data_IF_535429486139
#
_entry.id   IF_535429486139
#
_cell.length_a   1.000
_cell.length_b   1.000
_cell.length_c   1.000
_cell.angle_alpha   90.00
_cell.angle_beta   90.00
_cell.angle_gamma   90.00
#
_symmetry.space_group_name_H-M   'P 1'
#
loop_
_entity.id
_entity.type
_entity.pdbx_description
1 polymer ?
#
# COMPACT_ATOMS: atom_id res chain seq x y z
N UNK A 1 -16.33 2.83 21.43
CA UNK A 1 -15.60 2.37 20.31
C UNK A 1 -14.87 2.25 20.10
N UNK A 2 -13.71 1.65 20.87
CA UNK A 2 -11.95 2.19 21.02
C UNK A 2 -11.48 1.78 19.59
N UNK A 3 -11.04 3.44 18.75
CA UNK A 3 -10.47 3.42 17.53
C UNK A 3 -9.09 2.88 17.78
N UNK A 4 -8.50 1.07 17.29
CA UNK A 4 -7.56 0.59 17.10
C UNK A 4 -6.74 1.42 16.16
N UNK A 5 -5.62 2.17 16.74
CA UNK A 5 -4.36 2.41 15.93
C UNK A 5 -3.89 1.55 16.03
N UNK A 6 -4.11 0.92 14.78
CA UNK A 6 -2.39 -0.55 14.83
C UNK A 6 -1.19 0.71 14.82
N UNK A 7 -0.48 -0.07 15.41
CA UNK A 7 1.13 0.49 15.50
C UNK A 7 1.59 1.07 14.56
N UNK A 8 1.97 2.54 14.54
CA UNK A 8 2.55 2.80 13.16
C UNK A 8 4.07 1.78 12.82
N UNK A 9 3.71 1.47 11.92
CA UNK A 9 5.22 0.62 11.25
C UNK A 9 6.25 1.99 10.53
N UNK A 10 7.28 1.42 11.31
CA UNK A 10 8.33 2.47 11.09
C UNK A 10 8.76 2.86 9.57
N UNK A 11 8.67 3.77 9.06
CA UNK A 11 8.60 4.05 7.54
C UNK A 11 10.22 3.34 7.24
N UNK A 12 10.10 2.25 6.15
CA UNK A 12 11.44 1.31 5.97
C UNK A 12 12.19 2.35 4.97
N UNK A 13 11.26 2.48 3.48
CA UNK A 13 12.14 3.66 3.05
C UNK A 13 12.26 5.21 3.53
N UNK A 14 13.45 5.60 3.47
CA UNK A 14 13.79 7.07 3.76
C UNK A 14 12.58 7.85 2.99
N UNK A 15 11.92 8.62 3.79
CA UNK A 15 11.31 9.86 3.48
C UNK A 15 11.72 10.45 2.03
N UNK A 16 13.04 11.00 1.88
CA UNK A 16 13.84 11.56 0.77
C UNK A 16 13.84 11.05 -0.34
N UNK A 17 13.83 9.68 -0.53
CA UNK A 17 13.86 8.51 -1.16
C UNK A 17 12.56 8.57 -2.17
N UNK A 18 11.46 8.41 -1.16
CA UNK A 18 10.23 8.62 -1.39
C UNK A 18 9.85 9.81 -2.25
N UNK A 19 10.03 10.97 -2.04
CA UNK A 19 10.07 12.24 -2.40
C UNK A 19 10.48 12.48 -3.65
N UNK A 20 11.81 11.54 -3.85
CA UNK A 20 12.29 11.86 -4.80
C UNK A 20 12.43 10.57 -6.45
N UNK A 21 12.40 9.48 -5.94
CA UNK A 21 11.59 8.17 -6.80
C UNK A 21 10.87 8.50 -8.01
N UNK A 22 10.39 9.67 -8.04
CA UNK A 22 8.81 9.89 -8.90
C UNK A 22 7.90 8.32 -9.28
N UNK A 23 8.02 7.38 -8.23
CA UNK A 23 7.70 6.18 -8.98
C UNK A 23 5.82 6.42 -7.88
N UNK A 24 5.85 6.14 -6.80
CA UNK A 24 4.42 5.89 -6.27
C UNK A 24 3.75 7.37 -6.11
N UNK A 25 2.38 7.24 -6.18
CA UNK A 25 1.08 8.13 -6.33
C UNK A 25 1.41 8.68 -7.92
N UNK A 26 2.18 7.99 -8.71
CA UNK A 26 1.65 8.53 -10.39
C UNK A 26 1.32 7.06 -11.38
N UNK A 27 0.64 7.18 -11.69
CA UNK A 27 -0.35 5.74 -12.53
C UNK A 27 -0.40 6.14 -13.91
N UNK A 28 -0.17 4.85 -15.18
CA UNK A 28 -0.62 5.18 -16.38
C UNK A 28 -1.92 5.46 -16.81
N UNK A 29 -2.63 4.75 -16.12
CA UNK A 29 -4.27 4.47 -16.27
C UNK A 29 -4.84 5.68 -15.19
N UNK A 30 -6.49 5.82 -15.21
CA UNK A 30 -7.25 6.31 -14.22
C UNK A 30 -7.73 4.94 -13.66
N UNK A 31 -7.69 4.04 -13.74
CA UNK A 31 -8.71 2.77 -13.37
C UNK A 31 -7.19 1.55 -13.01
N UNK A 32 -6.26 2.21 -12.55
CA UNK A 32 -4.90 1.16 -12.38
C UNK A 32 -5.60 0.65 -11.28
N UNK A 33 -5.12 -0.81 -10.88
CA UNK A 33 -5.06 -1.53 -9.76
C UNK A 33 -4.22 -1.48 -9.19
N UNK A 34 -2.92 -0.99 -9.33
CA UNK A 34 -2.37 0.11 -8.10
C UNK A 34 -2.43 0.72 -7.62
N UNK A 35 -3.69 1.06 -7.81
CA UNK A 35 -4.40 2.51 -7.09
C UNK A 35 -4.37 2.34 -5.21
N UNK A 36 -4.10 2.70 -4.78
CA UNK A 36 -4.35 2.57 -2.95
C UNK A 36 -5.64 2.41 -2.69
N UNK A 37 -6.20 1.23 -1.72
CA UNK A 37 -7.52 1.34 -1.37
C UNK A 37 -7.40 2.32 -0.08
N UNK A 38 -8.63 2.61 -0.06
CA UNK A 38 -9.13 3.06 1.52
C UNK A 38 -9.90 2.08 2.54
N UNK A 39 -10.28 1.94 3.08
CA UNK A 39 -11.36 1.17 4.02
C UNK A 39 -12.24 2.67 4.63
N UNK A 40 -13.27 2.48 4.89
CA UNK A 40 -14.26 3.61 5.43
C UNK A 40 -13.66 4.39 6.27
N UNK A 41 -13.07 3.80 7.22
CA UNK A 41 -12.36 4.70 7.93
C UNK A 41 -10.62 5.30 8.09
N UNK A 42 -9.77 4.98 6.65
CA UNK A 42 -9.22 5.30 6.40
C UNK A 42 -9.60 6.78 5.04
N UNK A 43 -10.74 6.46 4.46
CA UNK A 43 -10.88 7.67 3.69
C UNK A 43 -11.45 8.48 4.79
N UNK A 44 -12.37 7.95 5.85
CA UNK A 44 -12.57 9.19 7.07
C UNK A 44 -11.59 10.26 7.50
N UNK A 45 -10.53 9.43 7.43
CA UNK A 45 -9.06 10.45 7.71
C UNK A 45 -8.80 11.40 6.77
N UNK A 46 -8.57 10.51 5.52
CA UNK A 46 -7.90 11.02 4.25
C UNK A 46 -9.13 12.65 3.94
N UNK A 47 -10.48 12.55 3.90
CA UNK A 47 -11.19 13.58 3.85
C UNK A 47 -10.72 14.62 4.71
N UNK A 48 -11.09 14.31 6.10
CA UNK A 48 -10.81 15.43 7.34
C UNK A 48 -9.02 15.93 7.12
N UNK A 49 -8.62 15.26 6.69
CA UNK A 49 -6.85 15.89 5.85
C UNK A 49 -6.59 16.69 5.05
N UNK A 50 -8.46 16.74 3.80
CA UNK A 50 -8.31 17.52 2.88
C UNK A 50 -8.15 16.84 1.74
N UNK A 51 -8.57 15.78 1.41
CA UNK A 51 -8.77 15.06 0.22
C UNK A 51 -10.40 15.00 -0.11
N UNK A 52 -10.51 15.28 -1.36
CA UNK A 52 -11.95 15.78 -1.40
C UNK A 52 -12.91 14.20 -1.60
N UNK A 53 -14.03 14.57 -0.97
CA UNK A 53 -14.84 12.90 -0.81
C UNK A 53 -15.15 12.55 -1.99
N UNK A 54 -15.43 13.30 -3.08
CA UNK A 54 -15.59 12.85 -4.62
C UNK A 54 -14.69 12.09 -5.30
N UNK A 55 -13.40 11.75 -4.60
CA UNK A 55 -12.66 10.90 -5.42
C UNK A 55 -12.55 9.52 -4.49
N UNK A 56 -13.98 8.98 -3.51
CA UNK A 56 -14.14 7.76 -3.04
C UNK A 56 -15.34 7.34 -3.83
N UNK A 57 -15.63 6.50 -4.09
CA UNK A 57 -16.80 6.09 -4.73
C UNK A 57 -17.87 5.27 -4.32
N UNK A 58 -17.28 4.67 -3.07
CA UNK A 58 -17.99 4.14 -1.68
C UNK A 58 -17.20 4.13 -0.51
N UNK A 59 -18.23 4.66 -0.20
CA UNK A 59 -17.32 5.41 1.54
C UNK A 59 -17.41 4.48 2.27
N UNK A 60 -18.02 2.99 2.31
CA UNK A 60 -17.35 1.86 2.78
C UNK A 60 -16.21 1.26 2.57
N UNK A 61 -15.65 1.11 1.30
CA UNK A 61 -14.38 1.72 1.09
C UNK A 61 -13.91 0.91 -0.13
N UNK A 62 -13.11 1.87 -1.05
CA UNK A 62 -12.81 1.61 -2.46
C UNK A 62 -11.04 1.93 -2.73
N UNK A 63 -10.47 1.82 -3.70
CA UNK A 63 -9.63 2.35 -4.21
C UNK A 63 -9.74 3.82 -4.79
N UNK A 64 -8.96 4.90 -4.44
CA UNK A 64 -9.29 6.05 -4.51
C UNK A 64 -8.80 6.88 -6.24
N UNK A 65 -10.32 7.10 -6.52
CA UNK A 65 -9.84 7.82 -7.61
C UNK A 65 -9.11 9.06 -8.05
N UNK A 66 -8.35 9.07 -9.37
CA UNK A 66 -7.03 9.53 -9.77
C UNK A 66 -7.60 10.80 -10.57
N UNK A 67 -6.59 11.50 -10.53
CA UNK A 67 -6.59 12.94 -11.10
C UNK A 67 -6.07 13.08 -12.20
N UNK A 68 -6.28 13.48 -13.74
CA UNK A 68 -5.21 13.25 -14.63
C UNK A 68 -3.42 14.64 -14.49
N UNK A 69 -3.02 13.72 -14.75
CA UNK A 69 -1.39 15.00 -15.10
C UNK A 69 -1.87 15.95 -15.56
N UNK A 70 -1.88 17.51 -15.02
CA UNK A 70 -2.38 18.41 -16.00
C UNK A 70 -0.82 19.16 -16.36
N UNK A 71 0.34 18.39 -16.35
CA UNK A 71 1.21 18.58 -17.21
C UNK A 71 1.76 17.74 -18.02
N UNK A 72 1.31 16.89 -18.03
CA UNK A 72 1.66 15.78 -19.00
C UNK A 72 1.50 14.01 -19.11
N UNK A 73 1.35 13.01 -19.29
CA UNK A 73 0.62 12.10 -19.57
C UNK A 73 0.43 11.57 -18.19
N UNK A 74 -0.62 10.43 -18.08
CA UNK A 74 -1.21 9.46 -16.90
C UNK A 74 -2.02 10.63 -15.95
N UNK A 75 -1.80 9.52 -14.31
CA UNK A 75 -2.85 10.26 -13.57
C UNK A 75 -2.02 10.66 -12.16
N UNK A 76 -2.35 11.11 -11.34
CA UNK A 76 -2.00 11.35 -10.05
C UNK A 76 -3.21 10.54 -8.80
N UNK A 77 -2.60 10.54 -7.58
CA UNK A 77 -3.27 10.47 -6.18
C UNK A 77 -3.54 11.59 -6.13
N UNK A 78 -4.94 11.72 -5.69
CA UNK A 78 -5.53 13.06 -5.59
C UNK A 78 -5.22 13.81 -4.15
N UNK A 79 -3.95 12.50 -3.31
CA UNK A 79 -3.37 13.37 -2.12
C UNK A 79 -1.95 14.08 -2.73
N UNK A 80 -1.08 13.52 -3.87
CA UNK A 80 -0.16 13.79 -4.47
C UNK A 80 -0.19 15.65 -4.80
N UNK A 81 1.11 16.04 -3.89
CA UNK A 81 1.46 17.75 -4.99
C UNK A 81 2.29 16.99 -5.94
N UNK A 82 2.13 17.55 -6.85
CA UNK A 82 3.00 17.51 -8.04
C UNK A 82 4.65 18.76 -7.96
N UNK A 83 4.32 19.63 -7.15
CA UNK A 83 4.90 20.84 -7.54
C UNK A 83 5.89 20.73 -6.37
N UNK A 84 5.64 19.80 -5.36
CA UNK A 84 6.59 19.24 -3.85
C UNK A 84 7.07 18.13 -4.16
N UNK A 85 6.61 17.29 -5.15
CA UNK A 85 6.39 16.13 -4.51
C UNK A 85 6.08 15.16 -3.45
N UNK A 86 5.24 15.89 -2.97
CA UNK A 86 4.44 15.20 -1.49
C UNK A 86 3.54 15.04 -1.53
N UNK A 87 3.51 13.84 -0.69
CA UNK A 87 1.71 13.42 -0.33
C UNK A 87 0.91 14.41 0.79
N UNK A 88 0.11 14.65 0.89
CA UNK A 88 -0.77 15.79 1.62
C UNK A 88 -1.11 15.30 2.89
N UNK A 89 -1.56 13.80 2.90
CA UNK A 89 -1.92 13.15 3.76
C UNK A 89 -0.87 12.01 4.53
N UNK A 90 0.30 12.23 4.10
CA UNK A 90 1.45 11.38 4.18
C UNK A 90 1.26 11.17 5.67
N UNK A 91 1.10 11.80 7.25
CA UNK A 91 0.64 10.59 8.49
C UNK A 91 -0.39 10.62 8.19
N UNK A 92 -1.62 10.38 7.89
CA UNK A 92 -2.64 9.47 7.72
C UNK A 92 -2.75 8.78 6.19
N UNK A 93 -2.14 8.28 5.18
CA UNK A 93 -1.98 7.37 4.76
C UNK A 93 -2.59 5.62 5.00
N UNK A 94 -3.30 5.37 3.63
CA UNK A 94 -3.80 4.43 3.88
C UNK A 94 -2.93 3.25 4.26
N UNK A 95 -3.33 2.14 4.73
CA UNK A 95 -2.41 0.75 5.05
C UNK A 95 -1.35 0.10 3.64
N UNK A 96 -1.98 0.33 2.54
CA UNK A 96 -1.40 0.22 1.02
C UNK A 96 -0.42 1.37 0.79
N UNK A 97 -0.13 2.67 1.40
CA UNK A 97 0.48 3.13 1.50
C UNK A 97 1.61 3.32 2.21
N UNK A 98 1.26 2.97 3.66
CA UNK A 98 2.19 2.73 4.41
C UNK A 98 3.11 1.87 4.88
N UNK A 99 2.49 0.58 3.93
CA UNK A 99 3.45 -0.65 4.04
C UNK A 99 4.33 -0.61 2.50
N UNK A 100 3.79 0.08 1.30
CA UNK A 100 4.93 0.59 0.27
C UNK A 100 6.22 0.65 0.99
N UNK A 101 7.23 -0.19 0.26
CA UNK A 101 7.34 -0.82 -1.17
C UNK A 101 6.86 -2.69 -0.70
N UNK A 102 6.32 -2.73 0.20
CA UNK A 102 6.05 -4.12 0.52
C UNK A 102 4.34 -4.46 -0.08
N UNK A 103 3.68 -5.44 -0.83
CA UNK A 103 2.00 -5.15 -1.21
C UNK A 103 1.63 -7.00 -0.48
N UNK A 104 0.73 -6.97 0.38
CA UNK A 104 -0.33 -8.33 0.29
C UNK A 104 -1.22 -8.09 -0.95
N UNK A 105 -0.93 -9.30 -1.48
CA UNK A 105 -1.58 -9.85 -2.78
C UNK A 105 -1.79 -11.84 -2.87
N UNK A 106 -2.50 -11.74 -3.99
CA UNK A 106 -2.85 -13.12 -3.99
C UNK A 106 -1.34 -13.54 -4.79
N UNK A 107 -0.97 -15.00 -4.50
CA UNK A 107 -0.33 -16.06 -5.57
C UNK A 107 -0.82 -16.34 -6.79
N UNK A 108 0.34 -16.48 -8.05
CA UNK A 108 -0.32 -16.25 -9.43
C UNK A 108 -1.37 -17.71 -9.53
N UNK A 109 -1.30 -18.40 -8.67
CA UNK A 109 -2.78 -19.78 -8.35
C UNK A 109 -4.08 -18.98 -7.86
N UNK A 110 -3.37 -18.18 -7.05
CA UNK A 110 -4.77 -17.50 -6.28
C UNK A 110 -5.24 -18.55 -5.11
N UNK A 111 -3.96 -19.38 -4.65
CA UNK A 111 -4.49 -20.05 -3.74
C UNK A 111 -4.45 -20.16 -1.91
N UNK A 112 -2.96 -18.68 -1.92
CA UNK A 112 -2.75 -18.15 -0.96
C UNK A 112 -2.47 -16.48 -1.07
N UNK A 113 -2.18 -15.94 0.00
CA UNK A 113 -1.86 -14.62 0.25
C UNK A 113 -0.59 -14.73 0.63
N UNK A 114 -0.03 -13.48 0.23
CA UNK A 114 1.66 -13.87 0.16
C UNK A 114 2.13 -12.04 0.55
N UNK A 115 2.88 -12.18 1.36
CA UNK A 115 3.75 -10.48 1.17
C UNK A 115 5.37 -10.88 0.24
N UNK A 116 5.42 -9.75 -0.37
CA UNK A 116 5.92 -9.44 -1.25
C UNK A 116 6.68 -7.86 -1.15
N UNK A 117 7.61 -7.63 -2.11
CA UNK A 117 8.15 -6.23 -2.60
C UNK A 117 8.27 -6.30 -3.85
N UNK A 118 7.64 -4.39 -4.00
CA UNK A 118 7.97 -4.54 -5.51
C UNK A 118 9.05 -3.74 -6.11
N UNK A 119 9.30 -4.47 -7.33
CA UNK A 119 10.37 -4.28 -7.84
C UNK A 119 10.51 -2.65 -8.49
N UNK A 120 9.15 -2.25 -8.88
CA UNK A 120 9.48 -0.52 -8.95
C UNK A 120 10.23 0.42 -8.23
N UNK A 121 10.14 -0.01 -6.84
CA UNK A 121 11.02 0.64 -5.53
C UNK A 121 12.40 0.67 -6.49
N UNK A 122 12.96 2.01 -6.26
CA UNK A 122 14.53 1.99 -6.58
C UNK A 122 15.29 1.77 -5.09
N UNK A 123 14.78 1.99 -4.31
CA UNK A 123 15.46 1.82 -2.76
C UNK A 123 15.54 0.53 -2.84
N UNK A 124 14.68 -0.67 -2.95
CA UNK A 124 14.76 -2.15 -2.56
C UNK A 124 15.63 -2.23 -3.76
N UNK A 125 15.56 -1.89 -4.92
CA UNK A 125 16.57 -2.57 -5.91
C UNK A 125 18.00 -2.64 -5.65
N UNK A 126 17.95 -1.05 -5.19
CA UNK A 126 19.34 -1.13 -4.67
C UNK A 126 20.24 -1.48 -3.36
N UNK A 127 18.97 -1.83 -2.43
CA UNK A 127 18.95 -2.45 -1.15
C UNK A 127 20.08 -3.76 -1.31
N UNK A 128 18.94 -4.99 -2.45
CA UNK A 128 19.13 -5.81 -2.76
C UNK A 128 20.95 -6.17 -3.62
N UNK A 129 20.49 -4.73 -4.72
CA UNK A 129 22.24 -5.10 -5.50
C UNK A 129 23.34 -4.47 -4.75
N UNK A 130 23.41 -3.58 -3.46
CA UNK A 130 24.60 -3.57 -3.19
C UNK A 130 25.26 -4.68 -1.89
N UNK A 131 24.34 -5.30 -1.78
CA UNK A 131 24.04 -6.64 -0.79
C UNK A 131 24.29 -6.02 1.03
N UNK A 132 23.46 -4.78 1.49
CA UNK A 132 23.51 -3.99 2.48
C UNK A 132 22.41 -4.76 3.15
N UNK A 133 21.52 -5.11 2.33
CA UNK A 133 19.83 -5.05 2.72
C UNK A 133 19.20 -6.57 2.88
N UNK A 134 19.09 -7.33 2.95
CA UNK A 134 18.05 -8.68 2.45
C UNK A 134 18.03 -8.60 4.06
N UNK A 135 18.96 -8.79 5.18
CA UNK A 135 18.34 -8.92 6.71
C UNK A 135 17.32 -7.80 7.01
N UNK A 136 17.80 -6.41 6.69
CA UNK A 136 17.07 -5.45 6.85
C UNK A 136 15.16 -5.78 6.14
N UNK A 137 15.44 -5.81 4.83
CA UNK A 137 14.29 -6.51 4.11
C UNK A 137 13.71 -7.69 4.87
N UNK A 138 14.26 -8.82 5.52
CA UNK A 138 13.15 -9.88 5.74
C UNK A 138 12.97 -9.56 7.00
N UNK A 139 13.70 -8.71 8.05
CA UNK A 139 13.03 -8.32 9.07
C UNK A 139 12.12 -7.41 9.47
N UNK A 140 12.00 -6.41 8.34
CA UNK A 140 11.12 -5.81 7.95
C UNK A 140 9.32 -6.55 7.33
N UNK A 141 9.70 -7.72 6.67
CA UNK A 141 8.38 -8.31 6.16
C UNK A 141 7.89 -9.10 7.51
N UNK A 142 8.85 -9.34 8.06
CA UNK A 142 8.65 -10.06 9.65
C UNK A 142 7.52 -9.37 10.10
N UNK A 143 7.57 -8.01 10.47
CA UNK A 143 6.90 -7.05 11.13
C UNK A 143 5.51 -7.24 10.35
N UNK A 144 5.90 -6.79 9.17
CA UNK A 144 4.45 -6.34 8.56
C UNK A 144 3.87 -8.20 8.51
N UNK A 145 3.93 -8.80 8.32
CA UNK A 145 3.73 -10.15 8.22
C UNK A 145 2.67 -10.59 9.47
N UNK A 146 3.81 -10.22 10.82
CA UNK A 146 2.95 -10.50 11.82
C UNK A 146 2.35 -9.41 12.22
N UNK A 147 2.04 -8.00 12.12
CA UNK A 147 0.96 -7.16 12.35
C UNK A 147 -0.14 -7.72 11.17
N UNK A 148 -0.58 -8.44 9.86
CA UNK A 148 -1.29 -8.19 9.02
C UNK A 148 -2.19 -9.83 9.22
N UNK A 149 -1.37 -10.53 10.16
CA UNK A 149 -2.06 -11.94 10.76
C UNK A 149 -2.15 -11.68 12.17
N UNK A 150 -2.30 -10.69 12.91
CA UNK A 150 -3.02 -10.17 14.03
C UNK A 150 -4.58 -10.01 13.75
N UNK A 151 -5.13 -10.30 14.81
CA UNK A 151 -6.45 -10.29 14.71
C UNK A 151 -7.58 -9.88 14.36
N UNK A 152 -6.82 -8.57 15.10
CA UNK A 152 -7.94 -7.38 14.58
C UNK A 152 -7.61 -6.96 12.89
N UNK A 153 -6.00 -7.29 12.17
CA UNK A 153 -5.71 -6.99 10.94
C UNK A 153 -6.35 -8.16 10.09
N UNK A 154 -6.78 -9.57 10.30
CA UNK A 154 -7.34 -10.37 9.96
C UNK A 154 -8.66 -10.55 9.38
N UNK A 155 -9.53 -9.51 10.15
CA UNK A 155 -10.76 -8.88 10.29
C UNK A 155 -10.83 -7.94 9.21
N UNK A 156 -10.06 -6.70 9.54
CA UNK A 156 -9.96 -5.73 8.68
C UNK A 156 -9.94 -6.47 7.02
N UNK A 157 -8.72 -7.43 6.87
CA UNK A 157 -8.87 -7.78 5.39
C UNK A 157 -9.61 -8.43 4.94
N UNK A 158 -10.52 -9.24 5.60
CA UNK A 158 -11.44 -10.31 5.62
C UNK A 158 -12.59 -9.38 5.44
N UNK A 159 -12.91 -8.33 5.88
CA UNK A 159 -14.19 -6.99 5.93
C UNK A 159 -13.65 -6.28 4.65
N UNK A 160 -12.80 -6.41 4.01
CA UNK A 160 -11.97 -5.24 2.75
C UNK A 160 -10.99 -6.32 2.16
N UNK A 161 -11.49 -6.91 0.95
CA UNK A 161 -10.69 -8.31 0.53
C UNK A 161 -9.89 -7.12 -0.47
N UNK A 162 -10.45 -5.73 -1.43
CA UNK A 162 -9.57 -5.25 -2.24
C UNK A 162 -8.11 -4.81 -1.61
N UNK A 163 -8.15 -4.64 -0.52
CA UNK A 163 -6.97 -4.81 0.18
C UNK A 163 -5.40 -5.63 0.00
N UNK A 164 -6.21 -7.17 -0.84
CA UNK A 164 -4.87 -7.67 -1.51
C UNK A 164 -5.49 -7.67 -2.42
N UNK A 165 -4.44 -7.45 -3.19
CA UNK A 165 -3.58 -7.03 -4.48
C UNK A 165 -4.20 -8.67 -5.21
N UNK A 166 -4.17 -8.47 -6.81
CA UNK A 166 -3.67 -9.40 -7.90
C UNK A 166 -2.58 -9.89 -7.47
N UNK A 167 -2.12 -10.94 -8.50
CA UNK A 167 -0.52 -11.37 -8.08
C UNK A 167 -0.19 -10.12 -9.47
N UNK A 168 1.41 -9.96 -9.51
CA UNK A 168 2.36 -9.44 -10.00
C UNK A 168 3.51 -9.65 -9.88
N UNK A 169 3.82 -9.60 -11.02
CA UNK A 169 5.15 -10.14 -11.65
C UNK A 169 6.68 -9.77 -11.11
N UNK A 170 6.10 -8.45 -10.95
CA UNK A 170 7.06 -7.09 -10.49
C UNK A 170 7.29 -6.97 -9.06
N UNK A 171 6.67 -8.35 -8.48
CA UNK A 171 6.68 -8.50 -6.75
C UNK A 171 7.61 -9.52 -6.25
N UNK A 172 8.61 -9.51 -5.93
CA UNK A 172 8.86 -10.72 -5.38
C UNK A 172 8.58 -11.37 -4.12
N UNK A 173 7.73 -12.19 -4.01
CA UNK A 173 7.03 -12.92 -3.46
C UNK A 173 8.31 -13.42 -1.81
N UNK A 174 8.53 -12.91 -0.53
CA UNK A 174 9.29 -12.74 0.79
C UNK A 174 8.27 -14.40 1.26
N UNK A 175 7.30 -14.22 1.57
CA UNK A 175 6.69 -15.46 2.39
C UNK A 175 5.37 -15.64 2.43
N UNK A 176 4.54 -16.83 2.52
CA UNK A 176 2.96 -16.90 2.57
C UNK A 176 2.70 -16.33 3.89
N UNK A 177 1.15 -16.20 3.66
CA UNK A 177 0.22 -15.39 4.85
C UNK A 177 -0.82 -16.53 5.18
N UNK A 178 -0.50 -17.39 6.18
CA UNK A 178 -1.24 -18.58 6.20
C UNK A 178 -2.06 -18.47 7.04
N UNK A 179 -2.05 -17.36 8.03
CA UNK A 179 -3.85 -16.93 9.05
C UNK A 179 -4.48 -16.40 8.12
N UNK A 180 -3.82 -15.57 7.27
CA UNK A 180 -4.92 -14.46 6.30
C UNK A 180 -5.51 -15.36 5.34
N UNK A 181 -4.95 -16.48 4.63
CA UNK A 181 -5.14 -17.10 3.65
C UNK A 181 -6.31 -17.71 4.34
N UNK A 182 -5.96 -18.81 5.37
CA UNK A 182 -7.22 -19.38 6.38
C UNK A 182 -8.62 -18.70 6.37
N UNK A 183 -8.23 -17.19 7.04
CA UNK A 183 -9.39 -16.09 7.15
C UNK A 183 -10.48 -16.33 5.99
N UNK A 184 -9.60 -15.63 4.74
CA UNK A 184 -10.39 -16.04 3.53
C UNK A 184 -10.96 -16.52 3.31
N UNK A 185 -10.72 -18.22 3.40
CA UNK A 185 -11.43 -18.88 2.82
C UNK A 185 -12.24 -19.54 3.95
N UNK A 186 -12.21 -19.50 5.17
CA UNK A 186 -13.73 -19.64 5.99
C UNK A 186 -14.95 -18.90 5.69
#
# INVERSE_FOLDING_TARGET
>A
MELIQIKPLPQLVPSRVCLSCEVCCRFPEADSFLRPYFTAEEIGRAVAAGVEAAHFSDRAGCQVSLVPNSHGEGYHCPAFDPATSHCRIYHVRPLDCQIYPFAVMWDADHSRAVLGWDTKCPFMRDQVETGNGPADIQAYADRIAALVEGDDSLERFATNPPLIGRFQEDVVILRPLPRLTARLKA
#
